data_IF_312388541672
#
_entry.id   IF_312388541672
#
_cell.length_a   1.000
_cell.length_b   1.000
_cell.length_c   1.000
_cell.angle_alpha   90.00
_cell.angle_beta   90.00
_cell.angle_gamma   90.00
#
_symmetry.space_group_name_H-M   'P 1'
#
loop_
_entity.id
_entity.type
_entity.pdbx_description
1 polymer ?
#
# COMPACT_ATOMS: atom_id res chain seq x y z
N UNK A 1 12.79 -51.92 -7.56
CA UNK A 1 13.11 -51.24 -6.16
C UNK A 1 12.76 -50.14 -6.85
N UNK A 2 11.87 -49.26 -5.92
CA UNK A 2 11.01 -48.16 -6.31
C UNK A 2 11.63 -47.32 -6.97
N UNK A 3 10.63 -46.47 -7.52
CA UNK A 3 10.49 -45.13 -8.35
C UNK A 3 10.39 -44.13 -6.89
N UNK A 4 11.24 -43.27 -7.44
CA UNK A 4 11.01 -41.95 -6.64
C UNK A 4 11.27 -40.74 -7.78
N UNK A 5 9.70 -40.51 -7.15
CA UNK A 5 8.94 -39.01 -8.02
C UNK A 5 9.94 -37.92 -7.46
N UNK A 6 10.26 -37.14 -8.51
CA UNK A 6 10.17 -35.54 -7.59
C UNK A 6 9.14 -35.22 -7.15
N UNK A 7 8.70 -34.51 -5.94
CA UNK A 7 7.91 -33.95 -5.25
C UNK A 7 7.53 -32.53 -5.52
N UNK A 8 6.72 -32.55 -6.70
CA UNK A 8 6.05 -31.02 -7.18
C UNK A 8 5.94 -30.22 -5.97
N UNK A 9 6.60 -29.19 -5.18
CA UNK A 9 6.42 -28.09 -4.75
C UNK A 9 5.30 -27.21 -5.25
N UNK A 10 4.31 -26.48 -4.36
CA UNK A 10 2.99 -25.63 -5.29
C UNK A 10 3.77 -24.72 -6.41
N UNK A 11 2.61 -24.93 -7.26
CA UNK A 11 3.03 -23.87 -8.80
C UNK A 11 3.51 -22.16 -8.16
N UNK A 12 4.77 -21.55 -7.82
CA UNK A 12 4.69 -20.31 -7.90
C UNK A 12 4.03 -19.70 -8.53
N UNK A 13 3.00 -18.42 -8.24
CA UNK A 13 2.45 -17.64 -9.17
C UNK A 13 2.41 -17.35 -10.83
N UNK A 14 2.66 -18.13 -11.45
CA UNK A 14 2.80 -17.21 -12.94
C UNK A 14 2.12 -15.98 -13.31
N UNK A 15 3.32 -15.16 -12.99
CA UNK A 15 3.13 -13.47 -13.46
C UNK A 15 2.87 -13.66 -14.86
N UNK A 16 1.71 -13.34 -15.01
CA UNK A 16 1.08 -12.62 -16.29
C UNK A 16 2.22 -12.06 -17.29
N UNK A 17 2.88 -12.01 -18.20
CA UNK A 17 3.67 -11.74 -19.20
C UNK A 17 2.96 -10.15 -19.53
N UNK A 18 1.60 -10.20 -19.86
CA UNK A 18 0.74 -9.17 -20.26
C UNK A 18 0.45 -8.33 -19.06
N UNK A 19 0.54 -8.61 -17.88
CA UNK A 19 0.14 -7.78 -16.50
C UNK A 19 0.80 -7.00 -16.25
N UNK A 20 0.33 -5.54 -15.78
CA UNK A 20 0.78 -4.62 -15.73
C UNK A 20 1.70 -4.68 -15.27
N UNK A 21 3.49 -4.02 -15.18
CA UNK A 21 4.88 -4.25 -14.61
C UNK A 21 4.94 -3.26 -13.39
N UNK A 22 5.12 -3.45 -12.14
CA UNK A 22 5.13 -2.66 -11.18
C UNK A 22 6.18 -1.81 -11.40
N UNK A 23 5.87 -0.22 -11.06
CA UNK A 23 6.71 0.44 -11.24
C UNK A 23 8.02 0.70 -10.56
N UNK A 24 8.17 -0.24 -9.26
CA UNK A 24 9.43 -0.51 -8.86
C UNK A 24 10.21 0.53 -8.35
N UNK A 25 8.99 1.72 -7.68
CA UNK A 25 9.49 3.41 -7.47
C UNK A 25 9.73 2.93 -5.97
N UNK A 26 11.15 3.27 -5.05
CA UNK A 26 11.16 2.87 -3.87
C UNK A 26 10.29 4.00 -2.91
N UNK A 27 9.46 3.53 -1.72
CA UNK A 27 8.78 4.19 -1.10
C UNK A 27 9.14 4.11 0.19
N UNK A 28 10.04 5.31 0.47
CA UNK A 28 10.59 5.63 1.67
C UNK A 28 9.42 6.12 2.41
N UNK A 29 9.48 5.14 4.53
CA UNK A 29 8.40 5.52 5.05
C UNK A 29 8.15 7.28 5.24
N UNK A 30 6.92 7.71 5.53
CA UNK A 30 6.65 9.09 5.64
C UNK A 30 6.83 9.56 6.95
N UNK A 31 6.71 8.54 7.92
CA UNK A 31 6.76 8.30 9.40
C UNK A 31 5.48 8.57 9.83
N UNK A 32 4.46 8.71 9.25
CA UNK A 32 3.07 9.04 9.84
C UNK A 32 2.14 7.51 9.37
N UNK A 33 1.65 6.89 10.33
CA UNK A 33 1.57 5.72 10.21
C UNK A 33 -0.04 5.27 9.34
N UNK A 34 -0.30 6.63 9.24
CA UNK A 34 -1.74 6.70 8.52
C UNK A 34 -1.60 6.85 7.18
N UNK A 35 -0.58 7.78 6.65
CA UNK A 35 -0.70 7.83 5.77
C UNK A 35 0.20 6.42 5.08
N UNK A 36 1.20 5.80 5.91
CA UNK A 36 2.28 4.94 5.22
C UNK A 36 1.43 3.69 5.25
N UNK A 37 -0.05 3.53 5.67
CA UNK A 37 -0.81 2.00 5.90
C UNK A 37 -1.65 2.39 4.45
N UNK A 38 -1.99 3.92 3.94
CA UNK A 38 -2.55 4.41 2.90
C UNK A 38 -1.89 4.05 1.48
N UNK A 39 -0.65 4.08 1.88
CA UNK A 39 0.53 3.56 0.75
C UNK A 39 0.52 2.40 0.83
N UNK A 40 0.65 1.83 1.54
CA UNK A 40 0.62 0.07 1.40
C UNK A 40 -0.79 -0.31 1.00
N UNK A 41 -1.69 0.01 1.06
CA UNK A 41 -2.87 -0.41 0.56
C UNK A 41 -3.16 0.30 -1.51
N UNK A 42 -2.04 1.41 -1.23
CA UNK A 42 -1.81 2.09 -3.11
C UNK A 42 -1.43 0.30 -3.63
N UNK A 43 -0.46 -0.15 -3.09
CA UNK A 43 0.41 -1.13 -3.73
C UNK A 43 -0.68 -2.24 -3.93
N UNK A 44 -1.41 -2.79 -2.97
CA UNK A 44 -2.88 -3.77 -3.59
C UNK A 44 -3.26 -3.63 -5.05
N UNK A 45 -3.15 -2.56 -5.68
CA UNK A 45 -3.97 -1.67 -6.61
C UNK A 45 -2.50 -2.53 -7.58
N UNK A 46 -1.75 -2.42 -7.35
CA UNK A 46 -1.01 -2.73 -8.68
C UNK A 46 -1.01 -4.33 -8.88
N UNK A 47 -2.27 -5.41 -7.91
CA UNK A 47 -2.04 -6.66 -8.39
C UNK A 47 -3.52 -6.84 -8.33
N UNK A 48 -4.24 -6.02 -8.59
CA UNK A 48 -5.84 -5.60 -8.99
C UNK A 48 -6.11 -5.92 -10.47
N UNK A 49 -7.15 -6.51 -11.01
CA UNK A 49 -7.73 -6.16 -12.42
C UNK A 49 -8.07 -4.80 -12.77
N UNK A 50 -7.94 -3.66 -13.89
CA UNK A 50 -8.35 -2.44 -13.53
C UNK A 50 -9.67 -1.96 -12.88
N UNK A 51 -10.82 -2.96 -13.50
CA UNK A 51 -12.14 -3.01 -12.49
C UNK A 51 -11.86 -2.29 -10.88
N UNK A 52 -11.20 -2.97 -10.45
CA UNK A 52 -10.60 -2.90 -9.37
C UNK A 52 -9.80 -1.87 -8.97
N UNK A 53 -8.87 -0.92 -9.43
CA UNK A 53 -8.78 0.03 -9.14
C UNK A 53 -9.03 1.48 -8.73
N UNK A 54 -10.11 1.49 -9.65
CA UNK A 54 -10.80 2.66 -9.28
C UNK A 54 -11.37 2.96 -7.79
N UNK A 55 -12.06 1.40 -7.27
CA UNK A 55 -12.51 1.36 -5.60
C UNK A 55 -11.13 1.50 -4.95
N UNK A 56 -9.61 1.08 -5.16
CA UNK A 56 -8.62 1.49 -4.35
C UNK A 56 -7.87 2.80 -4.35
N UNK A 57 -8.27 3.27 -5.45
CA UNK A 57 -7.86 4.61 -5.83
C UNK A 57 -8.42 5.77 -5.52
N UNK A 58 -9.79 5.46 -5.24
CA UNK A 58 -10.46 6.51 -4.30
C UNK A 58 -10.94 6.41 -2.94
N UNK A 59 -10.37 4.84 -2.09
CA UNK A 59 -10.71 4.94 -1.21
C UNK A 59 -8.97 5.78 -0.54
N UNK A 60 -7.83 5.15 -1.36
CA UNK A 60 -6.55 5.37 -0.76
C UNK A 60 -6.91 7.06 -1.16
N UNK A 61 -7.59 8.12 -2.00
CA UNK A 61 -7.74 9.64 -1.84
C UNK A 61 -8.37 10.01 -0.62
N UNK A 62 -9.21 9.39 -0.20
CA UNK A 62 -10.22 9.74 0.96
C UNK A 62 -9.50 9.73 2.12
N UNK A 63 -8.52 8.21 2.55
CA UNK A 63 -7.60 7.42 3.66
C UNK A 63 -6.56 8.73 3.70
N UNK A 64 -5.98 9.29 2.58
CA UNK A 64 -4.77 10.27 2.61
C UNK A 64 -5.24 11.83 2.78
N UNK A 65 -6.62 12.03 2.74
CA UNK A 65 -7.20 13.49 2.76
C UNK A 65 -7.01 13.64 4.42
N UNK A 66 -7.61 12.25 4.64
CA UNK A 66 -8.05 12.79 6.45
C UNK A 66 -7.20 12.40 6.73
N UNK A 67 -5.75 11.86 7.05
CA UNK A 67 -4.90 11.62 7.51
C UNK A 67 -3.71 12.92 7.64
N UNK A 68 -3.92 13.55 6.29
CA UNK A 68 -3.42 14.81 6.61
C UNK A 68 -4.35 16.05 7.01
N UNK A 69 -5.50 16.11 6.80
CA UNK A 69 -6.17 16.82 8.06
C UNK A 69 -6.28 16.37 9.42
N UNK A 70 -5.90 15.27 9.59
CA UNK A 70 -5.59 15.05 11.00
C UNK A 70 -4.25 15.83 11.47
N UNK A 71 -3.50 15.33 10.54
CA UNK A 71 -2.31 15.86 10.98
C UNK A 71 -2.36 17.88 10.66
N UNK A 72 -2.85 18.71 9.95
CA UNK A 72 -3.29 19.92 10.00
C UNK A 72 -3.97 20.29 11.44
N UNK A 73 -4.76 19.39 12.04
CA UNK A 73 -5.59 20.05 12.61
C UNK A 73 -5.17 19.51 14.32
N UNK A 74 -3.78 19.13 14.36
CA UNK A 74 -3.18 18.81 15.69
C UNK A 74 -2.71 20.21 16.05
N UNK A 75 -3.04 20.56 17.40
CA UNK A 75 -2.66 22.12 18.11
C UNK A 75 -1.33 22.65 17.90
N UNK A 76 -0.87 23.31 17.10
CA UNK A 76 0.19 24.01 17.80
C UNK A 76 0.88 24.00 18.94
N UNK A 77 1.98 23.85 19.63
CA UNK A 77 2.23 23.88 20.80
C UNK A 77 1.64 24.76 21.57
N UNK A 78 1.25 24.48 23.39
CA UNK A 78 0.95 25.01 23.97
C UNK A 78 1.37 26.49 24.11
N UNK A 79 0.68 27.15 24.30
CA UNK A 79 1.05 29.07 24.35
C UNK A 79 1.34 29.46 25.35
N UNK A 80 3.10 30.06 25.12
CA UNK A 80 3.52 29.99 26.52
C UNK A 80 2.86 31.11 27.57
N UNK A 81 2.72 30.20 29.00
CA UNK A 81 1.95 31.04 29.87
C UNK A 81 2.89 32.30 30.38
N UNK A 82 1.30 33.02 30.35
CA UNK A 82 2.24 34.76 30.70
C UNK A 82 3.29 34.61 32.04
N UNK A 83 3.22 35.83 32.14
CA UNK A 83 4.35 35.80 33.17
C UNK A 83 3.72 36.79 34.06
#
# INVERSE_FOLDING_TARGET
MSESAPESGPPAPESDPAAPAPLAVPRNPTGDAGVDARLARLADADHLPTEGHLGVYEDVHRGLRDALDALDARPDHPAPAPR
#
